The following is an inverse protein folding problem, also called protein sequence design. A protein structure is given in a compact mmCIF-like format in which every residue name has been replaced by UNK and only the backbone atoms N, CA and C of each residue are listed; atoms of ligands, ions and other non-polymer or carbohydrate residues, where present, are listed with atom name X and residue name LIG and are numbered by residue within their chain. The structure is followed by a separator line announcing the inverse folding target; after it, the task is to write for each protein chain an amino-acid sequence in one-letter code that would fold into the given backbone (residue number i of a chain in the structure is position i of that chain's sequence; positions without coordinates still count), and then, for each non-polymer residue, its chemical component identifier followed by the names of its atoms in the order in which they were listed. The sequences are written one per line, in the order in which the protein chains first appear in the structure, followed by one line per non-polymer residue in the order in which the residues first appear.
data_IF_484156566132
#
_entry.id   IF_484156566132
#
_cell.length_a   1.000
_cell.length_b   1.000
_cell.length_c   1.000
_cell.angle_alpha   90.00
_cell.angle_beta   90.00
_cell.angle_gamma   90.00
#
_symmetry.space_group_name_H-M   'P 1'
#
loop_
_entity.id
_entity.type
_entity.pdbx_description
1 polymer ?
#
# COMPACT_ATOMS: atom_id res chain seq x y z
N UNK A 1 -20.19 3.13 17.69
CA UNK A 1 -18.96 3.10 17.26
C UNK A 1 -18.80 4.21 18.13
N UNK A 2 -17.90 2.97 19.55
CA UNK A 2 -16.28 3.85 19.63
C UNK A 2 -15.55 3.38 19.36
N UNK A 3 -14.07 4.30 20.13
CA UNK A 3 -12.80 3.86 19.67
C UNK A 3 -11.81 4.33 20.90
N UNK A 4 -10.25 3.72 20.72
CA UNK A 4 -9.67 4.39 21.76
C UNK A 4 -7.95 3.83 20.70
N UNK A 5 -7.13 4.97 21.24
CA UNK A 5 -5.82 4.59 21.34
C UNK A 5 -5.05 4.49 22.50
N UNK A 6 -4.37 3.75 22.53
CA UNK A 6 -3.14 3.33 23.58
C UNK A 6 -2.07 3.36 22.72
N UNK A 7 -1.33 4.95 22.76
CA UNK A 7 -0.27 5.79 21.83
C UNK A 7 0.99 4.63 22.71
N UNK A 8 0.76 4.82 24.51
CA UNK A 8 2.10 4.16 25.43
C UNK A 8 2.08 2.47 24.65
N UNK A 9 1.16 1.70 24.37
CA UNK A 9 0.95 0.15 24.60
C UNK A 9 1.03 0.19 23.02
N UNK A 10 0.91 0.73 21.68
CA UNK A 10 0.95 0.65 20.39
C UNK A 10 -0.49 0.34 20.06
N UNK A 11 -1.54 0.34 20.35
CA UNK A 11 -2.31 -0.20 20.12
C UNK A 11 -3.71 0.59 19.69
N UNK A 12 -4.85 0.33 18.82
CA UNK A 12 -6.23 1.33 18.87
C UNK A 12 -7.42 -0.19 18.86
N UNK A 13 -8.56 -0.16 19.99
CA UNK A 13 -8.89 -0.30 19.78
C UNK A 13 -10.47 0.04 19.12
N UNK A 14 -11.56 -0.88 18.40
CA UNK A 14 -12.95 -0.08 18.21
C UNK A 14 -13.86 -1.15 18.68
N UNK A 15 -14.93 -0.69 18.99
CA UNK A 15 -15.97 -1.61 19.58
C UNK A 15 -17.01 -0.95 19.20
N UNK A 16 -18.60 -1.81 18.64
CA UNK A 16 -19.73 -1.86 18.32
C UNK A 16 -20.49 -2.15 19.10
N UNK A 17 -21.83 -1.10 19.91
CA UNK A 17 -22.53 -1.64 20.79
C UNK A 17 -21.88 -1.97 22.55
N UNK A 18 -20.98 -1.07 22.91
CA UNK A 18 -20.15 -1.53 24.28
C UNK A 18 -19.59 -2.33 24.21
N UNK A 19 -19.47 -3.57 23.42
CA UNK A 19 -18.51 -4.70 23.38
C UNK A 19 -19.05 -5.84 22.88
N UNK A 20 -20.26 -5.40 21.81
CA UNK A 20 -21.01 -6.59 21.47
C UNK A 20 -19.77 -7.36 20.05
N UNK A 21 -19.12 -6.64 19.98
CA UNK A 21 -17.89 -6.79 18.51
C UNK A 21 -17.08 -5.60 19.06
N UNK A 22 -15.61 -6.21 19.26
CA UNK A 22 -14.32 -5.63 19.53
C UNK A 22 -13.21 -6.10 18.66
N UNK A 23 -12.40 -4.99 18.30
CA UNK A 23 -11.18 -5.02 16.84
C UNK A 23 -10.20 -4.45 17.27
N UNK A 24 -8.90 -5.05 17.95
CA UNK A 24 -8.46 -4.32 18.10
C UNK A 24 -6.98 -4.84 17.39
N UNK A 25 -6.22 -3.52 17.39
CA UNK A 25 -4.99 -3.68 16.16
C UNK A 25 -3.69 -2.84 16.87
N UNK A 26 -2.56 -3.66 16.55
CA UNK A 26 -1.28 -3.27 17.58
C UNK A 26 -0.10 -3.27 16.28
N UNK A 27 0.20 -1.96 17.00
CA UNK A 27 1.15 -1.37 15.73
C UNK A 27 2.51 -1.76 16.31
N UNK A 28 3.44 -2.42 14.97
CA UNK A 28 4.54 -2.84 15.61
C UNK A 28 5.73 -2.14 14.27
N UNK A 29 6.52 -1.58 14.75
CA UNK A 29 7.70 -1.12 14.25
C UNK A 29 8.51 -2.00 13.29
N UNK A 30 8.36 -1.27 11.85
CA UNK A 30 8.97 -2.50 10.28
C UNK A 30 7.64 -3.27 10.18
N UNK A 31 6.74 -3.62 10.45
CA UNK A 31 5.29 -4.49 10.38
C UNK A 31 4.26 -3.92 10.04
N UNK A 32 3.98 -2.81 10.82
CA UNK A 32 2.98 -2.13 10.57
C UNK A 32 1.92 -2.59 11.75
N UNK A 33 0.43 -2.33 11.47
CA UNK A 33 -0.60 -2.76 11.98
C UNK A 33 -0.88 -4.50 12.01
N UNK A 34 -1.16 -5.03 12.91
CA UNK A 34 -1.85 -6.49 12.66
C UNK A 34 -2.81 -6.29 13.53
N UNK A 35 -4.03 -6.84 13.13
CA UNK A 35 -5.11 -7.69 13.82
C UNK A 35 -5.29 -8.37 14.53
N UNK A 36 -5.09 -8.59 16.01
CA UNK A 36 -4.79 -9.48 16.70
C UNK A 36 -5.77 -9.24 18.11
N UNK A 37 -6.58 -10.36 18.90
CA UNK A 37 -6.48 -10.07 20.34
C UNK A 37 -6.05 -9.76 21.06
N UNK A 38 -4.70 -10.36 21.35
CA UNK A 38 -3.09 -9.75 22.04
C UNK A 38 -1.97 -9.34 21.32
N UNK A 39 -1.70 -8.82 21.56
CA UNK A 39 -0.05 -8.34 20.62
C UNK A 39 0.39 -9.50 19.69
N UNK A 40 0.91 -9.28 18.94
CA UNK A 40 1.25 -10.60 18.17
C UNK A 40 3.17 -10.49 18.58
N UNK A 41 3.52 -11.89 18.68
CA UNK A 41 5.07 -11.80 18.62
C UNK A 41 5.52 -12.30 16.85
N UNK A 42 5.83 -10.65 16.72
CA UNK A 42 6.24 -10.83 15.26
C UNK A 42 7.62 -10.78 15.28
N UNK A 43 8.47 -11.19 14.99
CA UNK A 43 10.23 -11.78 14.81
C UNK A 43 10.72 -10.19 14.33
N UNK A 44 12.16 -10.38 14.17
CA UNK A 44 12.37 -8.72 14.01
C UNK A 44 12.00 -8.10 12.44
N UNK A 45 11.82 -7.24 11.85
CA UNK A 45 11.87 -6.82 10.95
C UNK A 45 13.08 -6.81 10.41
N UNK A 46 13.11 -7.54 9.30
CA UNK A 46 14.65 -6.76 8.35
C UNK A 46 14.78 -5.79 7.75
N UNK A 47 15.90 -4.97 8.33
CA UNK A 47 16.57 -3.77 8.19
C UNK A 47 16.69 -3.67 6.71
N UNK A 48 15.87 -3.29 5.66
CA UNK A 48 16.55 -2.64 4.42
C UNK A 48 17.07 -1.70 4.52
N UNK A 49 18.28 -1.56 4.68
CA UNK A 49 19.21 -0.24 4.44
C UNK A 49 18.86 0.18 3.10
N UNK A 50 18.56 1.03 2.51
CA UNK A 50 18.41 1.64 1.66
C UNK A 50 19.84 2.24 1.24
N UNK A 51 20.97 1.62 0.37
CA UNK A 51 22.12 2.63 0.22
C UNK A 51 21.81 4.14 0.48
N UNK A 52 21.08 4.39 -0.78
CA UNK A 52 20.97 6.08 -1.79
C UNK A 52 19.34 5.70 -2.15
N UNK A 53 18.77 6.53 -2.01
CA UNK A 53 17.71 7.30 -2.69
C UNK A 53 17.76 8.19 -3.46
N UNK A 54 18.27 7.79 -4.99
CA UNK A 54 18.84 8.79 -5.87
C UNK A 54 17.98 10.31 -6.33
N UNK A 55 16.38 9.84 -5.83
CA UNK A 55 15.18 11.06 -5.77
C UNK A 55 15.78 11.61 -4.63
N UNK A 56 16.21 11.58 -3.23
CA UNK A 56 15.90 12.46 -2.01
C UNK A 56 17.74 13.08 -1.89
N UNK A 57 18.58 12.43 -3.21
CA UNK A 57 19.55 13.07 -2.99
C UNK A 57 19.75 13.67 -4.49
N UNK A 58 18.53 14.20 -5.82
CA UNK A 58 18.67 14.32 -6.70
C UNK A 58 18.44 16.35 -5.94
N UNK A 59 19.38 17.11 -7.13
CA UNK A 59 19.35 17.94 -7.05
C UNK A 59 17.79 18.90 -6.84
N UNK A 60 17.56 20.27 -6.86
CA UNK A 60 16.14 20.79 -6.97
C UNK A 60 15.87 20.85 -8.45
N UNK A 61 15.16 20.41 -8.44
CA UNK A 61 14.71 20.19 -10.24
C UNK A 61 14.67 22.03 -10.90
N UNK A 62 15.33 22.36 -11.90
CA UNK A 62 15.05 23.64 -12.91
C UNK A 62 13.76 24.07 -12.54
N UNK A 63 13.79 25.52 -12.61
CA UNK A 63 12.13 25.72 -12.91
C UNK A 63 11.53 25.35 -14.19
N UNK A 64 10.47 24.93 -14.37
CA UNK A 64 9.49 24.49 -15.68
C UNK A 64 7.78 25.18 -15.40
N UNK A 65 7.60 26.00 -15.93
CA UNK A 65 6.22 26.53 -15.99
C UNK A 65 4.83 25.59 -16.04
N UNK A 66 5.20 24.98 -17.21
CA UNK A 66 4.91 23.87 -17.83
C UNK A 66 4.02 23.00 -16.07
N UNK A 67 5.40 22.33 -15.73
CA UNK A 67 5.37 21.17 -15.00
C UNK A 67 4.98 21.87 -13.59
N UNK A 68 5.35 22.90 -13.24
CA UNK A 68 4.35 24.18 -12.12
C UNK A 68 3.31 24.37 -12.27
N UNK A 69 2.98 24.26 -13.26
CA UNK A 69 1.56 24.69 -13.56
C UNK A 69 0.32 23.05 -13.73
N UNK A 70 1.20 22.14 -13.91
CA UNK A 70 0.39 20.64 -14.01
C UNK A 70 0.40 20.15 -12.57
N UNK A 71 1.33 20.47 -11.39
CA UNK A 71 1.15 20.55 -10.29
C UNK A 71 -0.09 21.59 -9.58
N UNK A 72 0.49 22.65 -9.37
CA UNK A 72 -0.58 23.21 -9.00
C UNK A 72 -2.23 23.14 -9.53
N UNK A 73 -2.48 22.56 -10.42
CA UNK A 73 -3.38 22.13 -10.88
C UNK A 73 -3.72 20.57 -9.77
N UNK A 74 -3.12 19.58 -9.65
CA UNK A 74 -2.68 18.57 -9.22
C UNK A 74 -2.90 18.81 -7.75
N UNK A 75 -3.11 19.75 -7.30
CA UNK A 75 -3.42 20.75 -5.68
C UNK A 75 -4.20 21.60 -5.42
N UNK A 76 -4.98 21.73 -6.75
CA UNK A 76 -6.40 22.25 -7.19
C UNK A 76 -6.11 24.11 -6.74
N UNK A 77 -4.75 24.07 -6.81
CA UNK A 77 -4.59 25.84 -6.60
C UNK A 77 -5.37 26.64 -7.89
N UNK A 78 -6.20 25.94 -8.50
CA UNK A 78 -7.06 26.53 -9.74
C UNK A 78 -8.61 26.52 -9.30
N UNK A 79 -8.69 25.87 -8.20
CA UNK A 79 -10.39 25.42 -7.77
C UNK A 79 -10.78 26.57 -6.54
N UNK A 80 -11.82 26.65 -6.40
CA UNK A 80 -12.12 27.99 -5.23
C UNK A 80 -12.28 26.99 -3.76
N UNK A 81 -11.15 27.31 -3.05
CA UNK A 81 -11.51 27.23 -1.21
C UNK A 81 -11.80 25.65 -1.37
N UNK A 82 -13.12 25.43 -0.78
CA UNK A 82 -13.27 24.14 -0.09
C UNK A 82 -13.37 22.85 -1.10
N UNK A 83 -12.69 23.46 -2.50
CA UNK A 83 -12.93 22.30 -3.91
C UNK A 83 -11.57 21.55 -3.75
N UNK A 84 -10.40 22.68 -3.17
CA UNK A 84 -8.78 22.38 -3.67
C UNK A 84 -8.58 21.76 -2.21
N UNK A 85 -9.40 21.81 -1.16
CA UNK A 85 -9.14 20.76 0.35
C UNK A 85 -9.90 19.42 0.21
N UNK A 86 -10.71 19.39 -0.93
CA UNK A 86 -11.17 18.09 -0.86
C UNK A 86 -10.62 17.18 -1.90
N UNK A 87 -9.33 17.96 -2.35
CA UNK A 87 -8.75 17.05 -3.48
C UNK A 87 -7.53 16.46 -2.03
N UNK A 88 -7.59 16.63 -1.10
CA UNK A 88 -6.48 16.11 -0.21
C UNK A 88 -5.01 15.56 -0.96
N UNK A 89 -4.22 16.05 -2.10
CA UNK A 89 -3.35 15.74 -2.33
C UNK A 89 -1.97 15.99 -1.36
N UNK A 90 -1.19 15.34 -1.41
CA UNK A 90 -0.38 14.86 -0.26
C UNK A 90 0.92 15.62 -0.80
N UNK A 91 1.58 14.86 -1.93
CA UNK A 91 2.66 15.13 -2.67
C UNK A 91 2.21 14.51 -4.39
N UNK A 92 3.21 15.77 -5.31
CA UNK A 92 3.31 14.78 -6.61
C UNK A 92 4.68 14.98 -6.83
N UNK A 93 5.17 14.21 -7.51
CA UNK A 93 6.23 14.00 -7.78
C UNK A 93 6.50 13.18 -9.77
N UNK A 94 7.22 14.47 -10.19
CA UNK A 94 7.38 14.28 -11.53
C UNK A 94 8.96 14.14 -12.13
N UNK A 95 8.79 12.84 -12.64
CA UNK A 95 10.32 12.68 -13.12
C UNK A 95 9.76 12.78 -14.68
N UNK A 96 10.93 12.87 -15.80
CA UNK A 96 11.40 12.62 -17.15
C UNK A 96 12.56 12.25 -17.24
N UNK A 97 12.64 10.78 -18.28
CA UNK A 97 14.04 10.70 -18.73
C UNK A 97 14.75 9.98 -16.53
N UNK A 98 14.15 9.92 -15.97
CA UNK A 98 14.81 9.56 -14.90
C UNK A 98 15.31 10.24 -14.19
N UNK A 99 14.96 11.36 -14.16
CA UNK A 99 15.99 12.36 -13.83
C UNK A 99 14.09 13.47 -13.10
N UNK A 100 14.31 14.15 -11.99
CA UNK A 100 13.57 14.85 -11.24
C UNK A 100 13.43 16.43 -12.03
N UNK A 101 12.15 16.15 -12.00
CA UNK A 101 11.80 17.55 -13.14
C UNK A 101 10.73 18.72 -12.18
N UNK A 102 10.26 17.78 -10.93
CA UNK A 102 9.04 18.42 -10.45
C UNK A 102 9.12 18.04 -9.29
N UNK A 103 8.69 19.23 -7.96
CA UNK A 103 8.38 18.15 -6.64
C UNK A 103 7.62 19.30 -6.38
N UNK A 104 6.28 18.97 -5.12
CA UNK A 104 5.07 19.49 -4.47
C UNK A 104 5.07 18.39 -3.61
N UNK A 105 4.74 19.20 -2.11
CA UNK A 105 4.12 18.66 -0.82
C UNK A 105 3.07 19.51 -0.21
N UNK A 106 2.13 19.01 0.28
CA UNK A 106 1.07 19.82 1.39
C UNK A 106 1.73 20.09 2.29
N UNK A 107 1.21 20.76 2.86
CA UNK A 107 1.74 21.20 4.40
C UNK A 107 1.93 20.00 5.58
N UNK A 108 2.67 20.02 6.46
CA UNK A 108 2.98 18.67 7.00
C UNK A 108 3.81 17.28 6.21
N UNK A 109 4.14 17.57 5.03
CA UNK A 109 4.42 16.21 4.11
C UNK A 109 5.69 16.44 3.63
N UNK A 110 6.17 15.76 3.19
CA UNK A 110 7.91 15.62 2.67
C UNK A 110 8.15 14.65 2.05
N UNK A 111 9.40 14.70 1.58
CA UNK A 111 9.78 13.33 0.34
C UNK A 111 10.04 11.67 0.84
N UNK A 112 9.89 11.95 2.72
CA UNK A 112 10.68 11.17 3.65
C UNK A 112 9.37 10.54 4.14
N UNK A 113 8.07 11.45 4.08
CA UNK A 113 6.92 10.95 4.59
C UNK A 113 6.18 9.85 3.98
N UNK A 114 5.88 8.78 5.11
CA UNK A 114 5.36 7.49 4.85
C UNK A 114 3.80 7.57 4.14
N UNK A 115 3.52 7.33 2.79
CA UNK A 115 1.84 6.95 2.62
C UNK A 115 1.71 5.86 2.46
N UNK A 116 0.66 5.47 2.55
CA UNK A 116 -0.44 4.20 2.12
C UNK A 116 -0.65 4.02 0.87
N UNK A 117 0.12 2.82 0.16
CA UNK A 117 0.49 2.28 -1.17
C UNK A 117 -1.18 1.90 -1.53
N UNK A 118 -1.90 1.47 -0.83
CA UNK A 118 -2.91 0.32 -1.44
C UNK A 118 -2.79 -0.04 -2.55
N UNK A 119 -3.71 -0.27 -3.63
CA UNK A 119 -3.07 -0.69 -4.72
C UNK A 119 -2.06 -0.67 -5.43
N UNK A 120 -1.27 0.58 -5.22
CA UNK A 120 -0.01 0.67 -6.05
C UNK A 120 1.20 0.11 -5.63
N UNK A 121 0.51 -0.92 -4.20
CA UNK A 121 1.74 -2.58 -3.52
C UNK A 121 1.67 -3.36 -5.06
N UNK A 122 0.47 -3.55 -6.18
CA UNK A 122 0.59 -4.45 -6.96
C UNK A 122 1.87 -4.35 -7.86
N UNK A 123 2.09 -2.74 -8.16
CA UNK A 123 2.92 -2.51 -9.22
C UNK A 123 4.70 -2.50 -8.80
N UNK A 124 4.46 -2.65 -7.14
CA UNK A 124 5.70 -2.89 -6.40
C UNK A 124 5.93 -4.33 -6.54
N UNK A 125 4.85 -4.88 -6.79
CA UNK A 125 4.34 -6.67 -6.66
C UNK A 125 5.19 -6.98 -8.18
N UNK A 126 4.55 -6.29 -9.14
CA UNK A 126 5.23 -6.54 -10.66
C UNK A 126 6.57 -6.28 -10.96
N UNK A 127 7.18 -5.12 -10.48
CA UNK A 127 8.44 -5.11 -10.61
C UNK A 127 9.52 -6.16 -9.95
N UNK A 128 9.02 -6.23 -8.43
CA UNK A 128 9.68 -7.70 -7.63
C UNK A 128 9.87 -9.12 -8.69
N UNK A 129 8.63 -9.23 -9.38
CA UNK A 129 8.26 -10.59 -9.79
C UNK A 129 8.70 -10.33 -11.29
N UNK A 130 9.24 -9.30 -11.82
CA UNK A 130 9.73 -9.22 -12.68
C UNK A 130 11.49 -9.15 -12.39
N UNK A 131 12.06 -8.80 -11.59
CA UNK A 131 13.35 -8.88 -11.14
C UNK A 131 13.56 -10.47 -10.35
N UNK A 132 12.68 -10.97 -10.70
CA UNK A 132 12.81 -12.66 -9.96
C UNK A 132 12.94 -13.69 -11.79
N UNK A 133 11.73 -13.32 -12.75
CA UNK A 133 12.19 -13.49 -13.93
C UNK A 133 13.59 -12.94 -14.72
N UNK A 134 14.03 -12.13 -14.52
CA UNK A 134 15.10 -11.98 -15.03
C UNK A 134 16.54 -12.55 -14.26
N UNK A 135 16.22 -12.69 -13.08
CA UNK A 135 17.16 -13.61 -12.20
C UNK A 135 16.81 -15.29 -12.64
N UNK A 136 15.69 -15.51 -13.85
CA UNK A 136 16.03 -16.89 -13.97
C UNK A 136 15.42 -17.61 -12.37
N UNK A 137 14.36 -16.99 -11.67
CA UNK A 137 14.05 -17.44 -10.42
C UNK A 137 12.63 -17.78 -10.40
N UNK A 138 11.76 -17.88 -11.17
CA UNK A 138 10.23 -17.70 -11.31
C UNK A 138 10.07 -17.67 -13.08
N UNK A 139 9.07 -18.74 -13.60
CA UNK A 139 8.75 -17.94 -15.10
C UNK A 139 6.95 -17.80 -15.08
N UNK A 140 6.96 -16.95 -15.93
CA UNK A 140 5.40 -15.99 -15.69
C UNK A 140 4.47 -16.89 -16.00
N UNK A 141 5.09 -18.17 -16.82
CA UNK A 141 3.87 -19.79 -17.31
C UNK A 141 4.33 -20.46 -15.85
N UNK A 142 5.06 -20.26 -14.53
CA UNK A 142 5.19 -21.42 -13.89
C UNK A 142 3.77 -21.39 -13.11
N UNK A 143 3.46 -22.90 -12.75
CA UNK A 143 2.20 -23.58 -12.24
C UNK A 143 2.64 -24.16 -10.68
N UNK A 144 1.14 -24.43 -10.29
CA UNK A 144 1.68 -25.00 -8.75
C UNK A 144 2.22 -24.36 -7.68
N UNK A 145 1.69 -22.95 -7.88
CA UNK A 145 2.12 -21.78 -6.78
C UNK A 145 1.66 -21.77 -5.49
N UNK A 146 1.15 -23.15 -5.19
CA UNK A 146 0.71 -23.10 -3.64
C UNK A 146 0.31 -24.85 -3.74
N UNK A 147 1.09 -25.09 -2.60
CA UNK A 147 1.22 -26.87 -2.87
C UNK A 147 -0.47 -27.24 -2.48
N UNK A 148 -0.87 -26.86 -1.67
CA UNK A 148 -2.45 -27.08 -1.14
C UNK A 148 -3.24 -27.27 -2.19
N UNK A 149 -3.00 -26.31 -3.66
CA UNK A 149 -3.69 -26.15 -4.67
C UNK A 149 -3.72 -27.83 -5.41
N UNK A 150 -4.76 -28.55 -4.76
CA UNK A 150 -4.56 -30.04 -5.56
C UNK A 150 -5.64 -30.26 -6.50
N UNK A 151 -6.44 -29.04 -6.86
CA UNK A 151 -7.53 -28.99 -7.76
C UNK A 151 -7.21 -28.19 -9.36
N UNK A 152 -8.06 -27.85 -10.39
CA UNK A 152 -8.09 -27.02 -11.15
C UNK A 152 -6.97 -25.49 -10.63
N UNK A 153 -6.39 -25.15 -9.58
CA UNK A 153 -6.13 -24.07 -9.11
C UNK A 153 -4.68 -24.39 -9.30
N UNK A 154 -4.23 -25.58 -9.55
CA UNK A 154 -2.82 -25.80 -9.82
C UNK A 154 -2.94 -25.58 -10.91
N UNK A 155 -3.24 -24.99 -11.96
CA UNK A 155 -3.24 -24.78 -13.30
C UNK A 155 -2.80 -23.47 -13.48
N UNK A 156 -3.29 -22.54 -12.19
CA UNK A 156 -3.03 -21.16 -12.06
C UNK A 156 -1.65 -20.98 -12.55
N UNK A 157 -1.16 -20.06 -13.35
CA UNK A 157 -0.02 -19.14 -13.71
C UNK A 157 0.81 -17.94 -13.50
N UNK A 158 1.73 -17.78 -13.00
CA UNK A 158 2.13 -16.13 -12.27
C UNK A 158 1.60 -15.30 -13.52
N UNK A 159 1.20 -15.82 -15.19
CA UNK A 159 0.97 -14.34 -15.60
C UNK A 159 -0.39 -14.06 -15.20
N UNK A 160 -1.51 -15.13 -15.25
CA UNK A 160 -2.85 -15.14 -14.83
C UNK A 160 -2.79 -14.22 -13.15
N UNK A 161 -1.92 -14.67 -12.63
CA UNK A 161 -2.27 -13.87 -11.60
C UNK A 161 -1.63 -12.30 -11.35
N UNK A 162 -0.70 -11.99 -12.31
CA UNK A 162 -0.50 -10.94 -12.45
C UNK A 162 -1.24 -10.11 -13.49
N UNK A 163 -2.24 -10.47 -14.14
CA UNK A 163 -3.03 -10.04 -14.84
C UNK A 163 -4.59 -9.87 -14.25
N UNK A 164 -5.05 -10.44 -13.35
CA UNK A 164 -5.94 -10.80 -12.73
C UNK A 164 -7.09 -11.67 -12.92
N UNK A 165 -6.36 -12.63 -14.13
CA UNK A 165 -7.12 -13.60 -15.00
C UNK A 165 -7.50 -14.97 -14.06
N UNK A 166 -7.06 -14.98 -12.72
CA UNK A 166 -6.97 -16.38 -11.88
C UNK A 166 -7.99 -17.53 -12.45
N UNK A 167 -9.40 -16.92 -12.49
CA UNK A 167 -10.61 -17.63 -12.04
C UNK A 167 -10.44 -17.61 -11.13
N UNK A 168 -10.45 -17.47 -9.56
CA UNK A 168 -10.22 -17.60 -8.39
C UNK A 168 -11.87 -16.40 -7.79
N UNK A 169 -12.52 -16.97 -7.12
CA UNK A 169 -13.62 -16.48 -6.83
C UNK A 169 -13.48 -15.25 -5.86
N UNK A 170 -13.90 -14.36 -6.26
CA UNK A 170 -13.21 -12.38 -5.53
C UNK A 170 -14.17 -12.08 -5.74
N UNK A 171 -14.92 -11.52 -4.56
CA UNK A 171 -16.16 -10.45 -4.98
C UNK A 171 -14.95 -9.00 -3.76
N UNK A 172 -14.80 -8.26 -4.94
CA UNK A 172 -14.92 -6.79 -4.38
C UNK A 172 -15.52 -5.56 -3.61
N UNK A 173 -16.89 -6.01 -3.44
CA UNK A 173 -18.05 -4.95 -3.22
C UNK A 173 -17.80 -4.46 -1.79
N UNK A 174 -17.38 -3.45 -0.83
CA UNK A 174 -16.99 -2.80 0.30
C UNK A 174 -18.37 -2.81 1.27
N UNK A 175 -19.51 -3.76 0.95
CA UNK A 175 -20.38 -3.98 2.16
C UNK A 175 -19.34 -4.70 3.45
N UNK A 176 -20.04 -4.24 4.52
CA UNK A 176 -19.68 -5.42 5.75
C UNK A 176 -19.88 -6.63 5.63
N UNK A 177 -18.79 -7.23 6.00
CA UNK A 177 -18.89 -8.92 5.92
C UNK A 177 -18.19 -9.37 4.26
N UNK A 178 -18.05 -8.67 3.70
CA UNK A 178 -17.83 -9.33 2.25
C UNK A 178 -16.52 -9.44 2.14
N UNK A 179 -15.79 -10.71 1.47
CA UNK A 179 -14.31 -11.12 1.17
C UNK A 179 -13.30 -10.02 1.35
N UNK A 180 -13.54 -9.08 0.74
CA UNK A 180 -12.42 -7.98 1.02
C UNK A 180 -12.54 -7.13 1.99
N UNK A 181 -13.71 -6.88 2.68
CA UNK A 181 -13.58 -6.31 4.16
C UNK A 181 -13.49 -7.40 5.07
N UNK A 182 -13.43 -8.36 5.03
CA UNK A 182 -13.15 -9.44 6.05
C UNK A 182 -11.70 -9.41 6.18
N UNK A 183 -11.25 -9.68 4.64
CA UNK A 183 -9.75 -9.64 4.73
C UNK A 183 -9.06 -8.35 5.18
N UNK A 184 -9.22 -7.54 4.82
CA UNK A 184 -8.85 -6.01 5.22
C UNK A 184 -9.07 -5.75 6.70
N UNK A 185 -9.75 -6.29 7.62
CA UNK A 185 -10.49 -5.81 8.67
C UNK A 185 -10.66 -6.86 9.48
N UNK A 186 -10.41 -7.89 9.23
CA UNK A 186 -11.05 -9.18 10.53
C UNK A 186 -9.99 -10.12 10.82
N UNK A 187 -9.07 -10.67 9.33
CA UNK A 187 -7.96 -11.36 9.13
C UNK A 187 -6.95 -10.65 9.39
N UNK A 188 -5.92 -11.36 10.65
CA UNK A 188 -4.58 -10.97 11.25
C UNK A 188 -3.72 -11.36 10.02
N UNK A 189 -3.66 -12.25 9.19
CA UNK A 189 -3.11 -12.39 8.41
C UNK A 189 -3.65 -12.80 7.05
N UNK A 190 -3.87 -11.63 5.70
CA UNK A 190 -4.14 -11.42 4.57
C UNK A 190 -3.84 -12.56 3.51
N UNK A 191 -3.01 -13.60 4.05
CA UNK A 191 -2.00 -14.19 3.11
C UNK A 191 -2.28 -15.56 3.12
N UNK A 192 -2.76 -15.64 4.30
CA UNK A 192 -3.17 -17.26 5.27
C UNK A 192 -4.25 -17.76 4.61
#
# INVERSE_FOLDING_TARGET
LTGYVNEAGGSSTSQILFTLATQKAWFTRGFGCTLAKDRPSLGEATKVVADTNPLTEAPAPEPNAEVDAAIAKAFGDDLPGTRADALGTRGVVVLRDGQLVGERYAEGFDAATPQLGWSMGKSVTSLLLGRMVLQQRIAIDDKGLRPDWTDGRKNITVDQLLRMTSGLTWDETYALGTPITQMLYAEPDMAG
#
